data_IF_630727058753
#
_entry.id   IF_630727058753
#
_cell.length_a   1.000
_cell.length_b   1.000
_cell.length_c   1.000
_cell.angle_alpha   90.00
_cell.angle_beta   90.00
_cell.angle_gamma   90.00
#
_symmetry.space_group_name_H-M   'P 1'
#
loop_
_entity.id
_entity.type
_entity.pdbx_description
1 polymer ?
#
# COMPACT_ATOMS: atom_id res chain seq x y z
N UNK A 1 5.28 1.49 15.20
CA UNK A 1 3.91 0.74 15.25
C UNK A 1 2.83 1.22 13.96
N UNK A 2 2.69 2.14 13.80
CA UNK A 2 1.56 2.41 12.87
C UNK A 2 1.53 2.02 11.78
N UNK A 3 2.37 1.33 10.89
CA UNK A 3 2.02 0.03 9.54
C UNK A 3 1.62 -1.17 10.17
N UNK A 4 2.19 -1.43 11.10
CA UNK A 4 1.55 -2.78 12.16
C UNK A 4 0.00 -2.79 12.22
N UNK A 5 -0.41 -1.66 13.04
CA UNK A 5 -1.76 -1.07 13.08
C UNK A 5 -2.50 -0.89 11.75
N UNK A 6 -2.27 -0.21 11.03
CA UNK A 6 -2.82 0.02 9.52
C UNK A 6 -3.11 -1.56 8.96
N UNK A 7 -1.84 -1.77 8.66
CA UNK A 7 -1.63 -2.97 8.38
C UNK A 7 -3.21 -4.56 8.85
N UNK A 8 -2.73 -3.94 10.00
CA UNK A 8 -3.77 -5.22 10.68
C UNK A 8 -5.69 -4.89 10.64
N UNK A 9 -5.42 -3.73 10.22
CA UNK A 9 -6.70 -2.90 10.75
C UNK A 9 -7.43 -3.44 8.98
N UNK A 10 -6.34 -3.27 7.76
CA UNK A 10 -6.87 -3.47 6.64
C UNK A 10 -6.96 -5.23 6.53
N UNK A 11 -6.04 -5.82 6.74
CA UNK A 11 -6.47 -7.17 6.96
C UNK A 11 -7.79 -7.45 7.32
N UNK A 12 -8.43 -7.04 8.62
CA UNK A 12 -9.19 -7.33 9.51
C UNK A 12 -10.71 -7.45 8.71
N UNK A 13 -10.69 -6.19 7.53
CA UNK A 13 -11.90 -5.88 6.77
C UNK A 13 -12.19 -7.13 6.13
N UNK A 14 -10.97 -7.70 5.68
CA UNK A 14 -11.45 -8.97 4.20
C UNK A 14 -11.22 -10.24 5.31
N UNK A 15 -10.98 -10.64 6.44
CA UNK A 15 -9.80 -11.67 6.98
C UNK A 15 -11.51 -12.61 6.64
N UNK A 16 -12.66 -12.23 6.68
CA UNK A 16 -13.28 -13.60 6.25
C UNK A 16 -13.28 -14.62 4.92
N UNK A 17 -12.86 -13.37 3.94
CA UNK A 17 -12.77 -13.84 2.30
C UNK A 17 -11.47 -15.13 2.46
N UNK A 18 -10.28 -14.61 3.39
CA UNK A 18 -9.36 -15.06 3.22
C UNK A 18 -8.91 -16.44 4.20
N UNK A 19 -9.31 -17.53 3.88
CA UNK A 19 -9.62 -19.17 4.56
C UNK A 19 -8.62 -19.81 4.24
N UNK A 20 -8.54 -21.30 4.99
CA UNK A 20 -7.77 -22.15 4.51
C UNK A 20 -8.05 -22.86 2.89
N UNK A 21 -9.50 -22.78 2.54
CA UNK A 21 -9.67 -23.35 1.50
C UNK A 21 -9.34 -22.03 0.00
N UNK A 22 -9.43 -20.70 0.22
CA UNK A 22 -9.60 -20.29 -0.79
C UNK A 22 -8.31 -19.73 -0.92
N UNK A 23 -6.91 -19.94 0.47
CA UNK A 23 -5.48 -19.23 0.75
C UNK A 23 -4.57 -20.23 1.03
N UNK A 24 -4.56 -21.50 0.75
CA UNK A 24 -4.06 -22.85 0.83
C UNK A 24 -2.66 -22.50 1.33
N UNK A 25 -1.90 -21.27 0.91
CA UNK A 25 -0.43 -20.98 0.86
C UNK A 25 -0.48 -19.58 0.91
N UNK A 26 0.23 -19.02 1.68
CA UNK A 26 0.72 -17.52 1.85
C UNK A 26 1.20 -17.29 0.74
N UNK A 27 0.51 -17.00 -0.56
CA UNK A 27 1.32 -15.74 -1.60
C UNK A 27 1.14 -14.69 -2.14
N UNK A 28 1.83 -14.48 -3.11
CA UNK A 28 1.31 -13.33 -4.27
C UNK A 28 2.96 -13.60 -5.06
N UNK A 29 1.99 -13.28 -6.29
CA UNK A 29 2.44 -13.28 -7.58
C UNK A 29 2.49 -15.11 -7.73
N UNK A 30 3.56 -15.30 -8.65
CA UNK A 30 4.70 -16.28 -8.10
C UNK A 30 5.25 -16.86 -7.24
N UNK A 31 5.29 -16.34 -5.88
CA UNK A 31 6.14 -16.16 -4.77
C UNK A 31 5.32 -17.34 -3.54
N UNK A 32 5.79 -17.60 -2.63
CA UNK A 32 4.94 -18.61 -1.67
C UNK A 32 6.33 -18.21 -0.79
N UNK A 33 5.30 -17.85 0.12
CA UNK A 33 5.83 -17.04 1.68
C UNK A 33 5.99 -18.30 2.61
N UNK A 34 7.03 -18.49 3.31
CA UNK A 34 7.28 -19.62 3.84
C UNK A 34 7.25 -19.37 5.67
N UNK A 35 6.24 -19.66 6.63
CA UNK A 35 7.13 -19.07 8.15
C UNK A 35 8.29 -20.12 9.04
N UNK A 36 9.13 -19.13 9.78
CA UNK A 36 10.23 -19.61 10.05
C UNK A 36 9.46 -19.72 12.07
N UNK A 37 9.43 -20.20 12.63
CA UNK A 37 9.66 -20.67 14.04
C UNK A 37 10.41 -20.35 14.94
N UNK A 38 10.66 -19.82 15.93
CA UNK A 38 11.95 -19.65 16.74
C UNK A 38 12.60 -20.40 16.84
N UNK A 39 12.79 -21.72 16.23
CA UNK A 39 14.03 -22.54 16.03
C UNK A 39 14.56 -22.88 15.02
N UNK A 40 13.89 -22.09 13.52
CA UNK A 40 14.46 -21.38 12.33
C UNK A 40 13.97 -22.90 11.65
N UNK A 41 12.63 -23.54 11.96
CA UNK A 41 12.23 -24.70 11.08
C UNK A 41 11.47 -23.47 9.81
N UNK A 42 11.56 -24.17 9.08
CA UNK A 42 10.46 -23.55 7.57
C UNK A 42 9.30 -24.60 7.68
N UNK A 43 8.35 -23.43 7.51
CA UNK A 43 6.88 -25.03 7.73
C UNK A 43 5.88 -23.64 6.27
N UNK A 44 5.65 -24.26 5.87
CA UNK A 44 4.34 -24.06 4.87
C UNK A 44 3.10 -24.37 5.42
N UNK A 45 2.13 -22.98 5.66
CA UNK A 45 0.87 -22.56 5.98
C UNK A 45 0.01 -21.89 5.43
N UNK A 46 -1.64 -21.61 5.41
CA UNK A 46 -2.19 -21.29 4.74
C UNK A 46 -1.86 -19.58 4.93
N UNK A 47 -2.47 -18.75 4.00
CA UNK A 47 -2.48 -17.67 3.95
C UNK A 47 -2.80 -16.97 5.59
N UNK A 48 -4.28 -17.32 5.87
CA UNK A 48 -4.35 -16.69 7.51
C UNK A 48 -4.23 -17.41 8.58
N UNK A 49 -3.48 -18.45 8.95
CA UNK A 49 -2.27 -18.82 9.67
C UNK A 49 -1.00 -18.41 9.55
N UNK A 50 -0.81 -17.77 8.47
CA UNK A 50 0.77 -16.91 8.11
C UNK A 50 0.51 -15.31 9.33
N UNK A 51 -0.75 -14.76 8.58
CA UNK A 51 -0.92 -13.67 8.83
C UNK A 51 -1.13 -13.97 10.73
N UNK A 52 -2.09 -14.84 11.16
CA UNK A 52 -2.00 -14.73 12.29
C UNK A 52 -0.50 -14.77 13.04
N UNK A 53 0.40 -15.76 12.46
CA UNK A 53 1.83 -15.46 12.97
C UNK A 53 2.36 -14.13 12.72
N UNK A 54 2.31 -13.67 11.80
CA UNK A 54 3.21 -12.01 11.82
C UNK A 54 2.51 -11.24 12.35
N UNK A 55 0.94 -11.11 12.74
CA UNK A 55 0.75 -10.00 13.97
C UNK A 55 0.61 -10.40 14.76
N UNK A 56 0.91 -11.60 15.36
CA UNK A 56 1.43 -12.27 16.61
C UNK A 56 2.88 -11.62 17.18
N UNK A 57 3.63 -12.15 16.08
CA UNK A 57 4.81 -11.76 16.15
C UNK A 57 5.16 -10.22 16.26
N UNK A 58 4.46 -10.01 15.43
CA UNK A 58 4.88 -8.22 15.21
C UNK A 58 4.08 -7.54 16.96
N UNK A 59 2.98 -7.52 17.04
CA UNK A 59 2.54 -7.10 18.44
C UNK A 59 3.82 -7.76 19.91
N UNK A 60 3.70 -9.01 19.81
CA UNK A 60 4.85 -9.07 20.63
C UNK A 60 6.32 -8.13 20.55
N UNK A 61 6.81 -8.18 19.43
CA UNK A 61 8.11 -7.27 19.34
C UNK A 61 7.80 -6.21 19.52
N UNK A 62 6.64 -5.24 19.07
CA UNK A 62 6.67 -3.97 19.54
C UNK A 62 5.70 -3.46 20.79
N UNK A 63 5.52 -4.85 21.41
CA UNK A 63 5.23 -3.93 22.94
C UNK A 63 6.23 -4.67 23.85
N UNK A 64 7.47 -5.17 23.21
CA UNK A 64 8.39 -5.32 24.36
C UNK A 64 9.60 -4.11 24.33
N UNK A 65 9.32 -3.90 25.98
CA UNK A 65 10.44 -2.61 26.15
C UNK A 65 11.61 -2.65 26.21
N UNK A 66 12.09 -4.36 26.11
CA UNK A 66 13.88 -4.11 26.00
C UNK A 66 14.13 -4.10 24.27
N UNK A 67 13.15 -3.81 23.24
CA UNK A 67 13.33 -3.73 21.85
C UNK A 67 12.61 -2.62 21.28
N UNK A 68 11.77 -1.98 22.07
CA UNK A 68 10.97 -0.89 22.18
C UNK A 68 11.26 0.16 23.18
N UNK A 69 11.90 0.51 24.15
CA UNK A 69 12.38 1.29 25.34
C UNK A 69 11.66 2.35 25.52
N UNK A 70 10.43 2.55 26.34
CA UNK A 70 9.73 3.46 26.71
C UNK A 70 10.57 4.45 27.66
N UNK A 71 10.97 4.43 28.39
CA UNK A 71 11.96 4.64 29.10
C UNK A 71 13.01 5.60 29.07
N UNK A 72 12.93 6.84 30.09
CA UNK A 72 14.52 7.39 29.56
C UNK A 72 15.04 6.67 29.80
N UNK A 73 16.91 7.22 28.94
CA UNK A 73 18.01 6.37 29.67
C UNK A 73 18.82 5.04 29.02
N UNK A 74 17.18 4.27 28.68
CA UNK A 74 17.40 3.00 27.99
C UNK A 74 17.86 3.40 26.37
N UNK A 75 18.63 2.31 26.47
CA UNK A 75 19.22 2.27 24.50
C UNK A 75 18.46 1.37 23.76
N UNK A 76 18.08 1.52 22.40
CA UNK A 76 17.88 0.63 21.78
C UNK A 76 18.72 -0.74 21.87
N UNK A 77 18.26 -2.17 21.93
CA UNK A 77 19.56 -3.37 21.28
C UNK A 77 20.28 -3.52 20.31
N UNK A 78 21.51 -3.82 20.15
CA UNK A 78 22.30 -3.62 19.05
C UNK A 78 21.28 -4.54 18.12
N UNK A 79 20.80 -5.76 17.99
CA UNK A 79 19.82 -5.93 17.40
C UNK A 79 18.25 -5.15 16.93
N UNK A 80 18.41 -4.34 16.98
CA UNK A 80 17.06 -3.22 16.50
C UNK A 80 16.44 -3.44 15.30
N UNK A 81 18.12 -2.89 14.87
CA UNK A 81 17.46 -2.75 12.65
C UNK A 81 17.07 -3.86 12.47
N UNK A 82 17.89 -4.98 12.91
CA UNK A 82 17.60 -6.30 12.36
C UNK A 82 16.25 -6.87 12.77
N UNK A 83 15.29 -6.42 13.87
CA UNK A 83 14.22 -6.61 14.05
C UNK A 83 12.95 -5.94 13.15
N UNK A 84 13.94 -4.62 13.28
CA UNK A 84 12.85 -3.75 12.77
C UNK A 84 12.88 -4.91 10.84
N UNK A 85 13.93 -4.63 10.45
CA UNK A 85 14.05 -5.34 9.16
C UNK A 85 12.94 -6.31 8.75
N UNK A 86 13.20 -7.20 9.95
CA UNK A 86 11.89 -8.68 10.07
C UNK A 86 10.50 -8.35 9.79
N UNK A 87 10.22 -7.09 10.54
CA UNK A 87 9.04 -6.46 11.12
C UNK A 87 8.41 -6.12 9.77
N UNK A 88 9.14 -5.44 9.11
CA UNK A 88 8.87 -4.75 7.21
C UNK A 88 8.71 -5.84 6.40
N UNK A 89 9.49 -6.96 6.43
CA UNK A 89 10.03 -7.61 5.54
C UNK A 89 8.38 -8.52 5.52
N UNK A 90 7.51 -9.17 7.18
CA UNK A 90 6.40 -9.74 7.02
C UNK A 90 5.26 -9.20 6.90
N UNK A 91 5.06 -7.68 7.11
CA UNK A 91 4.15 -7.03 7.05
C UNK A 91 4.51 -6.68 5.35
N UNK A 92 5.02 -6.76 4.83
CA UNK A 92 4.95 -6.40 3.05
C UNK A 92 4.17 -7.87 2.65
N UNK A 93 4.66 -9.15 3.20
CA UNK A 93 4.33 -10.34 2.32
C UNK A 93 2.60 -10.06 2.68
N UNK A 94 2.31 -9.90 3.73
CA UNK A 94 0.73 -9.35 4.36
C UNK A 94 -0.02 -8.46 3.19
N UNK A 95 0.86 -7.34 2.80
CA UNK A 95 0.30 -6.43 1.73
C UNK A 95 0.29 -6.70 0.18
N UNK A 96 1.26 -7.75 0.16
CA UNK A 96 1.53 -8.59 -1.33
C UNK A 96 -0.11 -9.33 -1.44
N UNK A 97 -0.07 -10.05 -0.86
CA UNK A 97 -0.84 -10.97 -0.79
C UNK A 97 -2.32 -10.25 -0.56
N UNK A 98 -2.32 -9.05 0.53
CA UNK A 98 -3.83 -8.27 0.13
C UNK A 98 -4.04 -7.71 -1.44
N UNK A 99 -3.20 -7.49 -2.08
CA UNK A 99 -2.94 -6.70 -3.48
C UNK A 99 -3.32 -7.91 -4.34
N UNK A 100 -2.91 -9.22 -4.38
CA UNK A 100 -2.78 -10.26 -5.02
C UNK A 100 -3.96 -11.19 -5.11
N UNK A 101 -4.30 -11.33 -3.73
CA UNK A 101 -5.41 -12.40 -3.54
C UNK A 101 -6.76 -11.67 -2.91
N UNK A 102 -6.88 -10.27 -2.68
CA UNK A 102 -7.89 -9.80 -2.31
C UNK A 102 -7.96 -8.85 -2.56
N UNK A 103 -7.74 -8.41 -3.66
CA UNK A 103 -7.97 -6.74 -4.11
C UNK A 103 -9.26 -6.36 -4.29
N UNK A 104 -10.18 -7.70 -5.74
CA UNK A 104 -11.75 -7.51 -5.63
C UNK A 104 -12.81 -7.64 -4.29
N UNK A 105 -12.20 -7.89 -3.11
CA UNK A 105 -13.19 -8.02 -1.99
C UNK A 105 -12.40 -6.12 -1.61
N UNK A 106 -11.58 -5.78 -1.38
CA UNK A 106 -11.11 -4.72 -1.06
C UNK A 106 -12.13 -3.53 -1.79
N UNK A 107 -11.56 -4.20 -3.27
CA UNK A 107 -12.49 -2.44 -4.02
C UNK A 107 -14.08 -2.86 -4.07
N UNK A 108 -14.76 -3.87 -3.50
CA UNK A 108 -16.09 -4.16 -3.48
C UNK A 108 -16.43 -3.33 -1.70
N UNK A 109 -15.55 -3.83 -0.97
CA UNK A 109 -15.71 -2.60 0.31
C UNK A 109 -15.38 -1.43 0.17
N UNK A 110 -14.60 -0.69 -1.09
CA UNK A 110 -14.56 1.08 -1.57
C UNK A 110 -13.33 0.95 -0.56
N UNK A 111 -12.50 -0.06 0.00
CA UNK A 111 -11.10 0.30 0.67
C UNK A 111 -9.88 0.52 -0.29
N UNK A 112 -10.23 0.27 -1.78
CA UNK A 112 -8.93 0.48 -2.71
C UNK A 112 -7.98 1.89 -2.40
N UNK A 113 -8.92 3.29 -1.95
CA UNK A 113 -7.78 4.08 -1.97
C UNK A 113 -6.95 4.02 -0.40
N UNK A 114 -7.30 3.23 0.84
CA UNK A 114 -6.91 3.19 2.01
C UNK A 114 -5.60 1.90 1.51
N UNK A 115 -5.86 1.24 1.25
CA UNK A 115 -4.79 -0.18 0.98
C UNK A 115 -3.62 0.89 -0.15
N UNK A 116 -4.18 1.53 -1.40
CA UNK A 116 -3.08 2.45 -2.07
C UNK A 116 -2.37 3.26 -1.27
N UNK A 117 -2.78 4.05 -0.23
CA UNK A 117 -2.51 4.91 0.41
C UNK A 117 -1.22 4.47 1.41
N UNK A 118 -1.66 3.47 2.37
CA UNK A 118 -1.12 2.49 2.75
C UNK A 118 0.08 2.20 2.72
N UNK A 119 -0.04 1.34 1.51
CA UNK A 119 1.29 0.46 0.69
C UNK A 119 2.19 2.06 -0.30
N UNK A 120 1.80 2.59 -0.68
CA UNK A 120 2.60 3.69 -1.27
C UNK A 120 3.65 4.59 0.24
N UNK A 121 3.23 4.27 1.00
CA UNK A 121 3.30 4.86 2.32
C UNK A 121 4.77 4.16 3.13
N UNK A 122 3.96 2.51 3.13
CA UNK A 122 5.18 1.69 3.13
C UNK A 122 6.03 1.39 2.36
N UNK A 123 5.64 1.22 1.07
CA UNK A 123 7.17 1.18 -0.08
C UNK A 123 7.93 2.17 0.30
N UNK A 124 7.39 3.43 0.06
CA UNK A 124 8.54 4.86 0.09
C UNK A 124 9.05 4.58 1.41
N UNK A 125 8.90 4.35 2.58
CA UNK A 125 9.23 4.25 3.68
C UNK A 125 10.51 3.12 3.97
N UNK A 126 10.18 1.89 3.37
CA UNK A 126 10.93 0.81 3.36
C UNK A 126 12.43 0.98 2.05
N UNK A 127 12.10 1.43 1.30
CA UNK A 127 12.99 1.87 0.25
C UNK A 127 13.88 3.06 0.89
N UNK A 128 13.42 3.77 1.42
CA UNK A 128 14.16 4.72 1.94
C UNK A 128 15.16 4.75 3.16
N UNK A 129 15.12 3.60 4.00
CA UNK A 129 15.55 3.37 4.96
C UNK A 129 16.15 1.69 4.75
N UNK A 130 16.03 1.17 3.43
CA UNK A 130 17.04 -0.27 2.98
C UNK A 130 16.27 -1.35 4.12
N UNK A 131 15.08 -1.51 4.67
CA UNK A 131 14.37 -2.18 6.00
C UNK A 131 14.12 -3.70 5.23
N UNK A 132 13.95 -3.56 3.57
CA UNK A 132 13.73 -5.12 2.76
C UNK A 132 14.56 -4.98 1.59
N UNK A 133 15.34 -5.91 1.42
CA UNK A 133 15.99 -6.66 0.32
C UNK A 133 15.20 -6.12 -1.24
N UNK A 134 15.34 -5.32 -2.24
CA UNK A 134 14.61 -4.69 -2.99
C UNK A 134 14.30 -5.95 -4.31
N UNK A 135 14.99 -7.13 -4.17
CA UNK A 135 15.01 -8.70 -4.23
C UNK A 135 13.14 -9.02 -4.80
N UNK A 136 13.22 -9.09 -3.13
CA UNK A 136 12.34 -9.22 -2.10
C UNK A 136 10.56 -8.37 -2.90
N UNK A 137 10.96 -7.24 -2.71
CA UNK A 137 9.81 -6.19 -3.17
C UNK A 137 9.75 -6.24 -4.28
N UNK A 138 10.50 -6.62 -5.43
CA UNK A 138 10.51 -6.93 -6.62
C UNK A 138 9.05 -7.22 -7.44
N UNK A 139 8.44 -8.34 -7.25
CA UNK A 139 7.30 -8.72 -7.45
C UNK A 139 6.06 -7.56 -7.44
N UNK A 140 6.04 -6.65 -6.64
CA UNK A 140 5.25 -5.35 -6.96
C UNK A 140 5.70 -4.45 -7.08
N UNK A 141 6.64 -3.83 -8.13
CA UNK A 141 7.57 -3.06 -8.67
C UNK A 141 6.36 -2.41 -9.43
N UNK A 142 6.04 -3.01 -10.88
CA UNK A 142 4.45 -2.40 -11.08
C UNK A 142 3.73 -1.36 -10.98
N UNK A 143 3.51 -2.22 -9.34
CA UNK A 143 2.35 -1.46 -8.69
C UNK A 143 2.75 -0.32 -8.39
N UNK A 144 4.39 -0.83 -7.45
CA UNK A 144 5.00 0.86 -7.24
C UNK A 144 4.97 1.80 -7.29
N UNK A 145 5.39 1.39 -9.40
CA UNK A 145 5.65 2.73 -9.81
C UNK A 145 4.85 3.49 -9.97
N UNK A 146 3.05 3.11 -10.32
CA UNK A 146 2.12 3.40 -10.74
C UNK A 146 1.64 4.53 -9.41
N UNK A 147 1.75 3.69 -8.04
CA UNK A 147 1.44 4.58 -6.96
C UNK A 147 2.49 5.29 -6.47
N UNK A 148 3.40 5.30 -6.96
CA UNK A 148 4.53 6.39 -6.04
C UNK A 148 4.78 7.09 -7.06
N UNK A 149 4.60 7.20 -8.48
CA UNK A 149 5.18 8.29 -9.53
C UNK A 149 3.64 8.30 -10.19
N UNK A 150 3.07 9.21 -9.70
CA UNK A 150 1.52 9.27 -10.63
C UNK A 150 1.81 9.96 -11.48
N UNK A 151 1.45 9.86 -12.96
CA UNK A 151 1.47 10.35 -13.98
C UNK A 151 1.18 11.94 -13.89
N UNK A 152 1.94 12.65 -13.92
CA UNK A 152 1.35 14.28 -14.20
C UNK A 152 0.28 14.21 -15.06
N UNK A 153 -0.52 15.08 -14.39
CA UNK A 153 -1.94 15.18 -14.71
C UNK A 153 -2.16 15.82 -15.49
N UNK A 154 -3.21 15.40 -16.71
CA UNK A 154 -2.90 16.05 -18.07
C UNK A 154 -3.64 17.41 -17.86
N UNK A 155 -2.77 18.60 -18.17
CA UNK A 155 -3.12 19.70 -18.57
C UNK A 155 -4.03 20.22 -18.49
N UNK A 156 -4.90 21.13 -17.82
CA UNK A 156 -6.51 21.08 -18.07
C UNK A 156 -6.66 22.04 -19.29
N UNK A 157 -8.04 21.14 -19.92
CA UNK A 157 -7.97 21.69 -21.39
C UNK A 157 -8.18 23.09 -21.61
N UNK A 158 -7.69 23.47 -22.51
CA UNK A 158 -8.34 25.32 -22.58
C UNK A 158 -9.93 24.90 -22.76
N UNK A 159 -10.31 25.95 -22.30
CA UNK A 159 -11.88 26.49 -21.71
C UNK A 159 -11.95 26.68 -23.66
N UNK A 160 -13.03 26.58 -24.10
CA UNK A 160 -13.48 27.05 -25.48
C UNK A 160 -13.69 28.11 -25.61
N UNK A 161 -12.77 28.46 -26.39
CA UNK A 161 -12.72 30.09 -26.67
C UNK A 161 -13.98 30.76 -26.87
N UNK A 162 -14.80 31.28 -25.97
CA UNK A 162 -16.48 31.76 -27.01
C UNK A 162 -16.23 32.80 -28.06
N UNK A 163 -16.64 32.61 -29.18
CA UNK A 163 -16.52 33.44 -30.56
C UNK A 163 -17.01 34.65 -30.14
N UNK A 164 -16.07 35.64 -30.41
CA UNK A 164 -16.25 36.88 -30.75
C UNK A 164 -17.84 37.06 -31.35
N UNK A 165 -18.36 38.12 -30.68
CA UNK A 165 -19.75 38.62 -30.94
C UNK A 165 -20.01 39.50 -32.41
N UNK A 166 -20.61 38.75 -33.35
CA UNK A 166 -20.73 39.93 -34.52
C UNK A 166 -21.09 41.28 -34.51
N UNK A 167 -19.95 42.29 -34.62
CA UNK A 167 -20.71 43.36 -34.95
C UNK A 167 -21.80 44.00 -35.68
N UNK A 168 -22.44 44.78 -34.42
CA UNK A 168 -23.82 45.72 -35.22
C UNK A 168 -24.19 45.97 -36.35
N UNK A 169 -25.18 45.45 -37.64
CA UNK A 169 -25.31 46.39 -38.78
C UNK A 169 -25.51 47.83 -38.73
N UNK A 170 -24.35 47.97 -39.53
CA UNK A 170 -24.82 49.42 -40.12
C UNK A 170 -26.07 50.09 -40.04
N UNK A 171 -26.75 51.26 -40.05
CA UNK A 171 -27.60 51.56 -40.69
C UNK A 171 -27.59 52.71 -41.63
N UNK A 172 -27.89 52.14 -43.36
CA UNK A 172 -27.73 52.94 -44.51
C UNK A 172 -28.83 53.83 -44.69
N UNK A 173 -28.87 55.12 -44.23
CA UNK A 173 -30.10 55.90 -44.84
C UNK A 173 -30.31 56.35 -46.00
N UNK A 174 -31.13 55.81 -46.85
CA UNK A 174 -31.97 55.99 -47.84
C UNK A 174 -32.71 57.70 -48.36
N UNK A 175 -32.13 58.74 -48.34
CA UNK A 175 -32.56 59.78 -49.08
C UNK A 175 -32.57 59.38 -50.82
N UNK A 176 -33.97 59.46 -50.46
CA UNK A 176 -34.75 59.46 -52.20
C UNK A 176 -35.05 60.56 -52.92
N UNK A 177 -33.94 61.67 -53.45
CA UNK A 177 -34.76 62.93 -54.72
C UNK A 177 -35.58 62.10 -55.62
N UNK A 178 -36.97 62.68 -55.73
CA UNK A 178 -37.58 63.36 -56.73
C UNK A 178 -38.86 63.16 -56.49
#
# INVERSE_FOLDING_TARGET
TTFFNLINLQYSTISEFCTGDTCQAMTACSTIYYWYDERGKKTKCTAPQYVDFVMSLCQKLVTDEEIFPTKYGKEFPNSFESLVKKICRYLFHVLAHLYWAHFKETVALELQGHLNTLYAHFIVFVREFNLIDPKETCIMDDLSEILCNPAPLPAPVPAPSTPASAPPPSSQNHVTER
#
